data_IF_267620680781
#
_entry.id   IF_267620680781
#
_cell.length_a   1.000
_cell.length_b   1.000
_cell.length_c   1.000
_cell.angle_alpha   90.00
_cell.angle_beta   90.00
_cell.angle_gamma   90.00
#
_symmetry.space_group_name_H-M   'P 1'
#
loop_
_entity.id
_entity.type
_entity.pdbx_description
1 polymer ?
#
# COMPACT_ATOMS: atom_id res chain seq x y z
N UNK A 1 -14.98 0.75 3.82
CA UNK A 1 -14.75 1.32 2.50
C UNK A 1 -13.96 1.49 1.66
N UNK A 2 -13.41 1.16 0.61
CA UNK A 2 -12.55 2.21 0.60
C UNK A 2 -12.98 3.70 -0.38
N UNK A 3 -12.58 4.95 0.10
CA UNK A 3 -13.19 6.11 -0.38
C UNK A 3 -11.86 7.03 -1.20
N UNK A 4 -12.20 7.25 -2.40
CA UNK A 4 -11.82 7.97 -3.26
C UNK A 4 -10.74 7.23 -4.18
N UNK A 5 -11.06 5.83 -4.95
CA UNK A 5 -9.95 4.91 -5.43
C UNK A 5 -11.10 5.22 -6.69
N UNK A 6 -10.10 5.76 -7.48
CA UNK A 6 -10.70 5.94 -9.01
C UNK A 6 -10.74 4.70 -9.77
N UNK A 7 -11.86 4.61 -10.50
CA UNK A 7 -11.79 3.09 -11.66
C UNK A 7 -10.53 3.28 -12.51
N UNK A 8 -10.39 1.92 -12.34
CA UNK A 8 -8.90 1.57 -13.67
C UNK A 8 -9.71 1.73 -14.98
N UNK A 9 -8.77 2.40 -16.12
CA UNK A 9 -8.57 2.61 -17.15
C UNK A 9 -8.45 1.23 -18.22
N UNK A 10 -8.74 1.17 -18.83
CA UNK A 10 -8.33 -0.20 -20.05
C UNK A 10 -7.05 -0.56 -20.05
N UNK A 11 -6.09 0.57 -20.08
CA UNK A 11 -4.71 0.66 -19.64
C UNK A 11 -4.33 -0.25 -18.43
N UNK A 12 -4.49 0.28 -17.78
CA UNK A 12 -4.88 -0.19 -16.32
C UNK A 12 -5.44 -1.26 -15.86
N UNK A 13 -6.26 -1.87 -15.89
CA UNK A 13 -7.12 -3.05 -15.52
C UNK A 13 -6.50 -3.95 -15.33
N UNK A 14 -5.20 -4.76 -16.09
CA UNK A 14 -4.64 -5.77 -16.08
C UNK A 14 -3.08 -5.53 -16.19
N UNK A 15 -2.77 -4.36 -15.90
CA UNK A 15 -1.41 -3.57 -15.34
C UNK A 15 -1.11 -3.69 -14.07
N UNK A 16 -0.17 -4.32 -13.70
CA UNK A 16 0.75 -4.52 -11.89
C UNK A 16 -0.36 -3.32 -11.31
N UNK A 17 -0.49 -3.52 -9.84
CA UNK A 17 -0.98 -2.84 -8.69
C UNK A 17 0.47 -2.55 -7.62
N UNK A 18 0.91 -1.52 -7.17
CA UNK A 18 1.88 -1.67 -6.21
C UNK A 18 1.39 -0.42 -5.56
N UNK A 19 0.73 -1.03 -3.97
CA UNK A 19 0.26 -0.33 -2.40
C UNK A 19 1.28 0.19 -2.27
N UNK A 20 1.38 1.10 -1.49
CA UNK A 20 2.60 1.41 -0.59
C UNK A 20 1.78 2.02 1.14
N UNK A 21 1.92 1.47 1.65
CA UNK A 21 0.96 1.53 3.01
C UNK A 21 2.13 2.30 4.22
N UNK A 22 1.97 3.12 4.28
CA UNK A 22 2.85 3.85 5.78
C UNK A 22 1.46 3.52 7.14
N UNK A 23 2.58 2.29 7.79
CA UNK A 23 2.03 1.94 8.72
C UNK A 23 1.73 3.33 10.16
N UNK A 24 2.50 3.85 10.38
CA UNK A 24 3.34 4.59 10.95
C UNK A 24 1.68 5.85 11.20
N UNK A 25 1.28 6.44 9.57
CA UNK A 25 0.46 7.28 9.69
C UNK A 25 -1.22 6.33 9.71
N UNK A 26 -0.71 5.32 9.33
CA UNK A 26 -2.23 4.85 8.84
C UNK A 26 -2.41 3.33 9.41
N UNK A 27 -2.02 3.18 10.92
CA UNK A 27 -2.28 2.11 11.44
C UNK A 27 -3.44 1.19 11.70
N UNK A 28 -3.08 0.03 11.79
CA UNK A 28 -4.41 -0.84 12.01
C UNK A 28 -5.25 -0.34 13.12
N UNK A 29 -6.49 -0.62 12.87
CA UNK A 29 -7.66 -0.74 14.30
C UNK A 29 -7.28 -1.73 14.96
N UNK A 30 -7.62 -1.27 16.43
CA UNK A 30 -7.42 -2.61 17.78
C UNK A 30 -8.22 -3.33 17.12
N UNK A 31 -7.78 -4.86 17.32
CA UNK A 31 -8.34 -6.06 17.31
C UNK A 31 -8.51 -6.30 16.10
N UNK A 32 -8.54 -5.81 14.87
CA UNK A 32 -8.13 -5.97 13.15
C UNK A 32 -7.25 -7.23 13.16
N UNK A 33 -7.55 -8.37 12.38
CA UNK A 33 -6.89 -9.31 11.89
C UNK A 33 -5.96 -8.57 10.84
N UNK A 34 -4.63 -8.61 11.33
CA UNK A 34 -3.89 -8.05 9.90
C UNK A 34 -3.75 -9.15 8.71
N UNK A 35 -3.99 -10.35 8.84
CA UNK A 35 -3.92 -11.48 7.99
C UNK A 35 -4.57 -11.30 6.93
N UNK A 36 -6.12 -10.25 7.56
CA UNK A 36 -6.55 -10.01 6.36
C UNK A 36 -6.86 -8.78 5.32
N UNK A 37 -5.86 -8.04 6.14
CA UNK A 37 -5.42 -6.96 5.24
C UNK A 37 -5.12 -6.70 3.46
N UNK A 38 -4.46 -7.67 3.47
CA UNK A 38 -4.09 -8.00 2.04
C UNK A 38 -5.15 -8.33 1.38
N UNK A 39 -5.72 -9.70 1.32
CA UNK A 39 -7.21 -10.12 0.65
C UNK A 39 -8.55 -9.07 0.90
N UNK A 40 -9.03 -8.34 1.67
CA UNK A 40 -9.21 -7.18 1.38
C UNK A 40 -8.96 -5.53 0.69
N UNK A 41 -7.83 -5.36 0.41
CA UNK A 41 -6.82 -4.48 -0.42
C UNK A 41 -7.22 -5.07 -1.79
N UNK A 42 -6.65 -6.35 -2.15
CA UNK A 42 -7.23 -6.80 -3.27
C UNK A 42 -8.39 -7.03 -3.93
N UNK A 43 -9.52 -7.50 -2.72
CA UNK A 43 -11.11 -7.60 -3.35
C UNK A 43 -11.27 -6.52 -3.68
N UNK A 44 -11.05 -5.30 -3.16
CA UNK A 44 -11.34 -3.27 -3.30
C UNK A 44 -10.90 -2.71 -4.34
N UNK A 45 -9.82 -3.24 -4.65
CA UNK A 45 -8.46 -3.21 -6.36
C UNK A 45 -9.63 -3.84 -7.25
N UNK A 46 -9.72 -4.71 -6.91
CA UNK A 46 -10.61 -6.06 -8.28
C UNK A 46 -12.32 -5.46 -8.07
N UNK A 47 -13.18 -4.48 -7.44
CA UNK A 47 -13.93 -3.75 -7.41
C UNK A 47 -14.02 -2.34 -8.78
N UNK A 48 -12.88 -1.91 -8.66
CA UNK A 48 -12.38 -0.88 -8.70
C UNK A 48 -11.97 -0.72 -10.75
N UNK A 49 -11.72 -2.48 -10.55
CA UNK A 49 -11.11 -2.54 -12.27
C UNK A 49 -9.67 -3.01 -12.27
N UNK A 50 -9.07 -3.01 -11.45
CA UNK A 50 -7.79 -3.17 -11.07
C UNK A 50 -7.89 -4.94 -10.72
N UNK A 51 -7.31 -5.47 -11.89
CA UNK A 51 -7.51 -6.96 -11.98
C UNK A 51 -5.88 -7.80 -12.18
N UNK A 52 -4.97 -6.71 -12.49
CA UNK A 52 -3.99 -7.08 -12.75
C UNK A 52 -3.15 -7.48 -11.48
N UNK A 53 -1.72 -8.09 -11.76
CA UNK A 53 -0.60 -8.54 -10.53
C UNK A 53 -0.65 -7.30 -9.06
N UNK A 54 -0.97 -7.61 -7.75
CA UNK A 54 -0.81 -6.65 -6.89
C UNK A 54 0.43 -6.97 -5.99
N UNK A 55 1.11 -5.66 -5.30
CA UNK A 55 2.24 -5.96 -4.53
C UNK A 55 1.58 -4.86 -3.31
N UNK A 56 1.84 -5.56 -2.26
CA UNK A 56 1.65 -4.32 -1.25
C UNK A 56 2.50 -4.43 -0.15
N UNK A 57 3.17 -3.24 0.00
CA UNK A 57 4.33 -2.60 0.96
C UNK A 57 4.35 -1.83 2.04
N UNK A 58 3.76 -2.35 3.29
CA UNK A 58 3.66 -2.26 4.73
C UNK A 58 5.01 -1.49 4.94
N UNK A 59 4.76 -0.27 5.51
CA UNK A 59 6.58 0.59 5.55
C UNK A 59 5.93 1.95 6.80
N UNK A 60 7.47 1.64 7.94
CA UNK A 60 6.91 1.97 9.13
C UNK A 60 8.05 1.55 10.04
N UNK A 61 7.82 2.50 10.92
CA UNK A 61 8.87 1.99 12.69
C UNK A 61 8.02 0.82 13.20
N UNK A 62 9.27 -0.49 13.02
CA UNK A 62 8.53 -1.58 13.26
C UNK A 62 9.33 -1.84 14.85
N UNK A 63 10.19 -0.59 15.00
CA UNK A 63 10.23 -0.94 16.88
C UNK A 63 9.08 -1.37 17.68
N UNK A 64 9.20 -2.43 18.55
CA UNK A 64 8.37 -2.41 19.30
C UNK A 64 7.11 -2.88 18.62
N UNK A 65 6.99 -3.53 17.62
CA UNK A 65 6.07 -3.94 17.23
C UNK A 65 5.75 -5.00 16.90
N UNK A 66 4.67 -5.54 17.38
CA UNK A 66 4.58 -7.44 17.69
C UNK A 66 5.47 -8.40 16.40
N UNK A 67 5.85 -9.02 16.62
CA UNK A 67 6.35 -10.23 15.58
C UNK A 67 5.47 -11.30 15.13
N UNK A 68 4.30 -11.55 16.09
CA UNK A 68 3.24 -12.03 15.45
C UNK A 68 2.17 -11.12 14.73
N UNK A 69 2.44 -9.99 14.64
CA UNK A 69 1.55 -9.02 13.86
C UNK A 69 2.31 -8.89 12.87
N UNK A 70 3.49 -8.76 12.77
CA UNK A 70 3.98 -8.81 11.28
C UNK A 70 3.95 -10.19 10.70
N UNK A 71 4.23 -11.13 11.22
CA UNK A 71 3.97 -12.64 10.73
C UNK A 71 2.62 -12.51 10.11
N UNK A 72 1.75 -12.31 10.83
CA UNK A 72 0.49 -12.25 10.67
C UNK A 72 0.11 -11.16 8.71
N UNK A 73 0.70 -10.06 9.19
CA UNK A 73 0.65 -9.12 7.98
C UNK A 73 1.64 -9.69 6.28
N UNK A 74 2.81 -10.27 6.76
CA UNK A 74 3.04 -11.21 6.01
C UNK A 74 2.67 -12.25 5.28
N UNK A 75 1.63 -13.18 6.33
CA UNK A 75 0.93 -14.28 6.03
C UNK A 75 -0.67 -13.67 4.58
N UNK A 76 -0.73 -12.33 4.96
CA UNK A 76 -2.18 -11.92 4.41
C UNK A 76 -1.16 -11.39 3.29
N UNK A 77 0.10 -11.38 2.83
CA UNK A 77 0.18 -10.83 1.47
C UNK A 77 1.53 -9.78 1.29
N UNK A 78 1.55 -8.87 2.78
CA UNK A 78 1.92 -7.36 2.72
C UNK A 78 3.10 -7.95 3.12
N UNK A 79 4.37 -7.48 2.11
CA UNK A 79 5.54 -6.85 2.13
C UNK A 79 5.67 -6.19 3.48
N UNK A 80 6.74 -6.45 4.11
CA UNK A 80 6.99 -5.37 5.59
C UNK A 80 8.61 -5.46 5.56
N UNK A 81 8.49 -3.56 5.15
CA UNK A 81 9.77 -2.73 5.59
C UNK A 81 10.02 -1.96 6.53
N UNK A 82 10.93 -1.81 7.08
CA UNK A 82 11.30 -0.93 8.14
C UNK A 82 12.26 0.12 7.61
N UNK A 83 11.53 1.06 8.28
CA UNK A 83 12.07 2.82 7.80
C UNK A 83 13.14 2.69 8.95
N UNK A 84 14.55 3.77 8.31
CA UNK A 84 15.67 4.18 9.17
C UNK A 84 14.90 5.39 9.92
N UNK A 85 15.55 5.70 11.25
CA UNK A 85 14.98 6.60 12.31
C UNK A 85 15.19 8.15 11.12
N UNK A 86 14.37 8.69 11.20
CA UNK A 86 14.01 10.07 10.90
C UNK A 86 13.99 9.96 9.08
N UNK A 87 13.69 8.57 8.06
CA UNK A 87 12.90 8.65 6.84
C UNK A 87 11.38 8.56 7.15
N UNK A 88 11.15 8.74 5.85
CA UNK A 88 9.56 8.91 5.62
C UNK A 88 8.85 7.84 4.47
N UNK A 89 7.89 7.29 4.52
CA UNK A 89 7.46 6.14 3.66
C UNK A 89 7.68 7.01 1.68
N UNK A 90 8.02 8.49 1.54
CA UNK A 90 8.03 8.99 0.40
C UNK A 90 9.33 9.00 0.07
N UNK A 91 10.29 8.90 0.51
CA UNK A 91 11.45 8.79 0.32
C UNK A 91 11.84 7.25 -0.43
N UNK A 92 10.70 6.73 0.10
CA UNK A 92 11.26 4.96 -0.54
C UNK A 92 10.28 4.81 -1.88
N UNK A 93 9.22 5.64 -1.96
CA UNK A 93 8.58 5.31 -3.20
C UNK A 93 9.48 6.26 -4.06
N UNK A 94 10.02 7.47 -3.71
CA UNK A 94 10.59 8.30 -4.68
C UNK A 94 11.64 7.31 -5.21
N UNK A 95 12.13 6.94 -4.52
CA UNK A 95 13.95 5.84 -4.73
C UNK A 95 13.20 5.30 -5.95
N UNK A 96 12.02 4.06 -5.52
CA UNK A 96 11.61 3.07 -6.39
C UNK A 96 11.49 4.00 -7.79
N UNK A 97 10.61 4.94 -7.80
CA UNK A 97 10.66 5.72 -9.11
C UNK A 97 11.49 5.68 -9.79
N UNK A 98 12.36 6.14 -8.88
CA UNK A 98 13.76 6.52 -9.78
C UNK A 98 15.14 5.44 -10.11
N UNK A 99 14.30 4.19 -9.34
CA UNK A 99 15.45 2.90 -9.67
C UNK A 99 15.68 2.65 -11.06
N UNK A 100 14.79 2.73 -11.52
CA UNK A 100 14.85 1.49 -12.82
C UNK A 100 14.75 0.79 -13.05
N UNK A 101 13.61 -0.13 -11.81
CA UNK A 101 13.42 -1.33 -11.72
C UNK A 101 12.31 -2.09 -12.73
N UNK A 102 13.02 -3.13 -13.13
CA UNK A 102 11.87 -3.69 -14.13
C UNK A 102 10.20 -3.44 -13.73
N UNK A 103 10.19 -4.05 -12.63
CA UNK A 103 8.76 -3.63 -11.63
C UNK A 103 7.99 -2.64 -11.38
N UNK A 104 8.57 -1.70 -11.74
CA UNK A 104 8.49 -0.14 -11.69
C UNK A 104 7.88 0.06 -12.90
N UNK A 105 8.08 -0.26 -14.08
CA UNK A 105 7.70 0.10 -15.88
C UNK A 105 6.37 0.24 -15.89
N UNK A 106 6.24 1.22 -16.41
CA UNK A 106 4.79 1.02 -17.25
C UNK A 106 4.33 0.20 -18.45
N UNK A 107 3.05 0.13 -18.08
CA UNK A 107 1.66 0.47 -17.38
C UNK A 107 1.89 0.15 -15.75
N UNK A 108 1.43 1.33 -15.17
CA UNK A 108 1.45 0.74 -13.58
C UNK A 108 0.94 1.72 -13.06
N UNK A 109 -0.24 0.87 -12.14
CA UNK A 109 -0.95 1.57 -10.81
C UNK A 109 0.04 1.86 -9.66
N UNK A 110 0.25 2.78 -8.95
CA UNK A 110 0.74 2.96 -7.93
C UNK A 110 -0.26 3.82 -6.91
N UNK A 111 -0.67 3.24 -5.78
CA UNK A 111 -1.57 3.11 -4.54
C UNK A 111 -0.73 3.97 -3.55
N UNK A 112 -1.10 5.02 -2.71
CA UNK A 112 -0.20 5.49 -1.18
C UNK A 112 -1.65 5.24 -0.40
N UNK A 113 -1.40 4.41 1.29
CA UNK A 113 -1.92 4.81 1.87
C UNK A 113 -1.32 5.07 2.93
N UNK A 114 -1.59 6.44 3.34
CA UNK A 114 -1.32 7.40 4.12
C UNK A 114 -2.35 8.42 4.94
N UNK A 115 -1.83 9.11 6.02
CA UNK A 115 -2.11 10.39 6.57
C UNK A 115 -1.62 11.64 6.45
N UNK A 116 -0.32 11.27 5.76
CA UNK A 116 0.19 12.58 5.57
C UNK A 116 0.38 12.59 4.25
N UNK A 117 0.39 14.27 3.49
CA UNK A 117 0.37 14.33 2.21
C UNK A 117 -0.39 14.19 1.08
N UNK A 118 -1.88 13.58 2.11
CA UNK A 118 -3.68 13.35 1.06
C UNK A 118 -3.69 14.80 -0.03
N UNK A 119 -3.22 15.94 0.43
CA UNK A 119 -3.27 17.27 -0.13
C UNK A 119 -2.69 17.38 -1.02
N UNK A 120 -1.21 16.60 -1.24
CA UNK A 120 -0.54 17.12 -2.05
C UNK A 120 -0.89 16.19 -3.19
N UNK A 121 -1.30 14.97 -3.00
CA UNK A 121 -1.74 13.87 -4.40
C UNK A 121 -3.33 13.88 -4.71
N UNK A 122 -3.37 15.23 -5.70
CA UNK A 122 -4.70 14.92 -6.24
C UNK A 122 -5.01 13.44 -7.19
N UNK A 123 -3.90 12.79 -7.34
CA UNK A 123 -4.50 11.38 -7.78
C UNK A 123 -4.19 9.91 -6.63
N UNK A 124 -3.81 10.51 -5.32
CA UNK A 124 -3.52 9.00 -4.89
C UNK A 124 -3.92 9.31 -3.41
N UNK A 125 -5.16 9.43 -2.68
CA UNK A 125 -5.42 8.54 -1.43
C UNK A 125 -6.16 7.73 -1.55
N UNK A 126 -5.58 6.63 -0.49
CA UNK A 126 -6.97 5.49 0.24
C UNK A 126 -6.95 5.49 1.78
N UNK A 127 -7.35 5.59 2.66
CA UNK A 127 -7.38 5.59 4.29
C UNK A 127 -8.87 4.72 4.38
N UNK A 128 -7.93 3.65 5.00
CA UNK A 128 -8.38 2.51 6.07
C UNK A 128 -9.00 2.95 7.12
N UNK A 129 -10.46 2.98 7.90
CA UNK A 129 -10.60 2.61 8.57
C UNK A 129 -12.28 1.78 8.65
N UNK A 130 -12.56 0.86 10.07
CA UNK A 130 -13.82 0.61 10.28
C UNK A 130 -13.67 1.23 11.53
#
# INVERSE_FOLDING_TARGET
>A
MMKNVKKATPELATSKTIVWWDMDSCPLPNGYDPSRVGPRIDTELKNQGYNGPLTIIGIGNLEGVPHDFLKALSSGGVVIKQLPLGSDMMSCVRRALFSREPRFEPPLSMMLITAVHADLLEDIVCVFFN
#
